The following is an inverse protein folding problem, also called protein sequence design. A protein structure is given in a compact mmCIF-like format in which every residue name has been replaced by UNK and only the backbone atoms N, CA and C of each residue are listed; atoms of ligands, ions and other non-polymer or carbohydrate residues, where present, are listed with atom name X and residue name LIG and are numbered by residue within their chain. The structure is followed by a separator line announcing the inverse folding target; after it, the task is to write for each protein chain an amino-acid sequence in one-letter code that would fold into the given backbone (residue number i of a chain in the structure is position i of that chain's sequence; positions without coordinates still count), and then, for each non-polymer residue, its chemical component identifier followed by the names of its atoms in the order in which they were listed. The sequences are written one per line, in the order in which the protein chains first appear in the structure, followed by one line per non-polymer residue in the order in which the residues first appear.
data_IF_398945401039
#
_entry.id   IF_398945401039
#
_cell.length_a   1.000
_cell.length_b   1.000
_cell.length_c   1.000
_cell.angle_alpha   90.00
_cell.angle_beta   90.00
_cell.angle_gamma   90.00
#
_symmetry.space_group_name_H-M   'P 1'
#
loop_
_entity.id
_entity.type
_entity.pdbx_description
1 polymer ?
#
# COMPACT_ATOMS: atom_id res chain seq x y z
N UNK A 1 -5.91 4.09 6.91
CA UNK A 1 -5.10 3.36 7.56
C UNK A 1 -5.08 3.98 9.07
N UNK A 2 -5.09 3.86 10.16
CA UNK A 2 -4.39 3.68 11.24
C UNK A 2 -3.40 4.44 11.55
N UNK A 3 -2.68 5.07 12.56
CA UNK A 3 -1.42 5.38 12.51
C UNK A 3 -0.18 4.24 12.41
N UNK A 4 1.24 4.55 12.26
CA UNK A 4 2.29 3.79 12.54
C UNK A 4 2.79 3.56 13.73
N UNK A 5 3.00 2.44 14.12
CA UNK A 5 3.43 1.49 15.39
C UNK A 5 4.57 1.74 15.04
N UNK A 6 6.24 1.21 16.08
CA UNK A 6 6.70 0.87 16.33
C UNK A 6 6.57 -0.09 17.29
N UNK A 7 6.73 -1.50 17.10
CA UNK A 7 6.59 -2.57 17.97
C UNK A 7 7.64 -2.63 19.42
N UNK A 8 8.98 -2.24 18.71
CA UNK A 8 10.09 -2.80 19.65
C UNK A 8 11.34 -1.48 19.57
N UNK A 9 11.10 0.05 20.26
CA UNK A 9 12.00 0.96 20.40
C UNK A 9 12.74 1.49 18.76
N UNK A 10 13.96 0.87 18.62
CA UNK A 10 14.96 1.24 17.79
C UNK A 10 14.54 0.58 16.37
N UNK A 11 13.76 -0.42 16.48
CA UNK A 11 13.22 -1.38 15.44
C UNK A 11 13.20 -0.43 14.43
N UNK A 12 13.52 -1.07 13.08
CA UNK A 12 13.05 -0.14 11.83
C UNK A 12 11.40 -1.03 11.29
N UNK A 13 11.38 -1.74 12.15
CA UNK A 13 9.47 -2.85 11.91
C UNK A 13 8.91 -0.98 12.08
N UNK A 14 8.01 -1.25 11.33
CA UNK A 14 6.46 -0.75 11.67
C UNK A 14 5.40 -1.38 11.13
N UNK A 15 4.49 -1.07 12.12
CA UNK A 15 3.53 -1.63 12.17
C UNK A 15 2.14 -0.46 12.13
N UNK A 16 0.99 -1.17 10.49
CA UNK A 16 0.19 0.25 10.88
C UNK A 16 -1.01 -1.04 10.45
N UNK A 17 -1.99 -0.22 10.96
CA UNK A 17 -3.37 -0.85 11.01
C UNK A 17 -4.01 -0.74 9.68
N UNK A 18 -4.37 -1.85 8.04
CA UNK A 18 -4.81 -1.12 7.22
C UNK A 18 -6.04 -1.62 7.59
N UNK A 19 -6.74 -0.50 7.22
CA UNK A 19 -8.88 -1.12 7.08
C UNK A 19 -9.50 -1.16 5.94
N UNK A 20 -9.77 -2.03 5.35
CA UNK A 20 -10.56 -1.87 4.11
C UNK A 20 -11.89 -2.27 4.29
N UNK A 21 -12.77 -1.47 3.60
CA UNK A 21 -14.08 -1.22 3.71
C UNK A 21 -14.76 -1.53 2.33
N UNK A 22 -15.59 -2.37 1.76
CA UNK A 22 -16.36 -2.48 0.90
C UNK A 22 -17.89 -1.99 1.38
N UNK A 23 -18.91 -2.23 0.31
CA UNK A 23 -19.94 -1.86 0.54
C UNK A 23 -20.98 -2.78 1.68
N UNK A 24 -20.66 -3.47 2.36
CA UNK A 24 -20.92 -4.53 3.32
C UNK A 24 -20.09 -5.02 4.40
N UNK A 25 -18.78 -5.04 3.79
CA UNK A 25 -17.77 -5.36 4.98
C UNK A 25 -16.31 -4.85 5.01
N UNK A 26 -16.02 -4.95 6.29
CA UNK A 26 -15.05 -3.90 6.67
C UNK A 26 -14.15 -4.71 7.42
N UNK A 27 -13.14 -4.90 6.51
CA UNK A 27 -12.04 -5.87 7.16
C UNK A 27 -10.49 -5.23 8.04
N UNK A 28 -10.20 -5.33 8.85
CA UNK A 28 -8.56 -4.89 8.88
C UNK A 28 -7.83 -5.43 9.93
N UNK A 29 -6.47 -5.99 9.18
CA UNK A 29 -5.34 -6.48 9.63
C UNK A 29 -4.04 -5.25 9.81
N UNK A 30 -3.28 -5.87 10.56
CA UNK A 30 -2.22 -5.08 10.96
C UNK A 30 -1.44 -5.66 10.19
N UNK A 31 -0.30 -4.73 9.25
CA UNK A 31 0.62 -4.92 8.19
C UNK A 31 2.12 -4.53 9.26
N UNK A 32 2.58 -5.30 9.07
CA UNK A 32 4.32 -5.41 9.51
C UNK A 32 4.91 -4.96 8.31
N UNK A 33 5.75 -3.92 8.44
CA UNK A 33 7.02 -3.89 7.47
C UNK A 33 8.07 -3.17 7.92
N UNK A 34 9.21 -3.21 7.02
CA UNK A 34 11.11 -2.76 7.77
C UNK A 34 10.98 -1.73 6.85
N UNK A 35 10.76 -0.89 7.88
CA UNK A 35 10.59 1.15 7.35
C UNK A 35 9.40 1.28 5.85
N UNK A 36 8.95 1.00 6.21
CA UNK A 36 7.64 0.70 4.85
C UNK A 36 7.53 -0.32 3.36
N UNK A 37 8.89 -1.04 3.92
CA UNK A 37 9.29 -1.96 2.61
C UNK A 37 9.16 -1.17 1.22
N UNK A 38 9.91 -0.62 1.33
CA UNK A 38 9.98 0.54 -0.02
C UNK A 38 8.32 1.04 -0.74
N UNK A 39 7.48 0.91 -0.09
CA UNK A 39 6.10 1.45 -0.73
C UNK A 39 6.21 2.80 -1.18
N UNK A 40 6.85 3.65 -0.22
CA UNK A 40 6.60 5.32 -1.04
C UNK A 40 7.44 5.15 -2.51
N UNK A 41 8.40 4.32 -2.43
CA UNK A 41 9.43 4.31 -3.20
C UNK A 41 8.87 3.27 -4.70
N UNK A 42 7.56 2.43 -4.50
CA UNK A 42 7.37 1.97 -5.55
C UNK A 42 6.04 2.77 -6.07
N UNK A 43 5.47 3.40 -5.64
CA UNK A 43 4.40 4.63 -5.82
C UNK A 43 5.15 5.94 -6.45
N UNK A 44 5.82 6.36 -5.98
CA UNK A 44 6.88 7.33 -6.55
C UNK A 44 7.41 6.79 -7.85
N UNK A 45 8.15 5.10 -8.53
CA UNK A 45 8.09 5.33 -9.45
C UNK A 45 7.28 5.23 -10.41
N UNK A 46 5.83 4.27 -9.61
CA UNK A 46 4.32 4.80 -10.60
C UNK A 46 4.46 6.13 -11.13
N UNK A 47 4.65 6.99 -10.45
CA UNK A 47 3.92 8.77 -10.88
C UNK A 47 5.42 9.11 -11.59
N UNK A 48 6.23 8.57 -11.61
CA UNK A 48 7.73 9.28 -12.57
C UNK A 48 7.31 8.76 -14.19
N UNK A 49 6.98 6.97 -13.53
CA UNK A 49 6.40 6.59 -15.17
C UNK A 49 5.29 7.26 -16.12
N UNK A 50 4.94 7.70 -15.68
CA UNK A 50 3.31 8.55 -16.20
C UNK A 50 3.19 8.62 -17.77
N UNK A 51 4.28 8.20 -18.26
CA UNK A 51 4.17 7.88 -20.08
C UNK A 51 3.77 6.21 -20.20
N UNK A 52 3.62 5.65 -19.62
CA UNK A 52 3.37 4.43 -18.96
C UNK A 52 4.39 3.35 -19.40
N UNK A 53 3.94 2.17 -18.34
CA UNK A 53 5.17 0.62 -18.42
C UNK A 53 4.18 -0.54 -18.94
N UNK A 54 4.85 -1.38 -19.61
CA UNK A 54 3.76 -2.47 -20.13
C UNK A 54 3.57 -3.69 -18.85
N UNK A 55 2.60 -4.56 -18.88
CA UNK A 55 2.60 -5.35 -17.90
C UNK A 55 1.96 -5.07 -15.98
N UNK A 56 1.80 -5.62 -15.28
CA UNK A 56 1.80 -5.49 -14.24
C UNK A 56 2.82 -5.44 -13.12
N UNK A 57 3.20 -4.09 -12.23
CA UNK A 57 4.38 -3.91 -11.50
C UNK A 57 3.45 -4.30 -9.93
N UNK A 58 4.10 -4.81 -9.30
CA UNK A 58 4.20 -5.60 -7.70
C UNK A 58 4.22 -4.93 -6.55
N UNK A 59 4.40 -4.83 -5.16
CA UNK A 59 4.95 -4.51 -4.51
C UNK A 59 4.18 -5.40 -3.23
N UNK A 60 4.79 -6.09 -2.20
CA UNK A 60 4.21 -6.79 -1.45
C UNK A 60 4.90 -6.06 0.15
N UNK A 61 4.43 -6.74 1.30
CA UNK A 61 5.10 -6.28 2.99
C UNK A 61 5.61 -7.38 2.98
N UNK A 62 6.78 -7.02 3.95
CA UNK A 62 7.59 -8.34 4.55
C UNK A 62 7.38 -9.42 4.54
N UNK A 63 6.11 -9.42 5.40
CA UNK A 63 4.83 -10.14 5.84
C UNK A 63 3.50 -10.96 4.80
N UNK A 64 3.84 -10.08 3.60
CA UNK A 64 2.91 -10.59 2.64
C UNK A 64 1.19 -10.42 2.78
N UNK A 65 1.04 -10.04 3.61
CA UNK A 65 -0.51 -9.79 4.47
C UNK A 65 -0.98 -8.47 3.46
N UNK A 66 0.13 -7.53 2.88
CA UNK A 66 -0.38 -6.50 2.01
C UNK A 66 0.44 -6.52 0.77
N UNK A 67 -0.19 -6.71 -0.45
CA UNK A 67 0.14 -6.41 -1.90
C UNK A 67 -0.46 -5.73 -2.50
N UNK A 68 0.06 -5.23 -3.24
CA UNK A 68 -0.52 -3.58 -4.06
C UNK A 68 -0.11 -3.97 -5.55
N UNK A 69 -0.74 -4.24 -6.75
CA UNK A 69 -0.42 -4.38 -7.96
C UNK A 69 -1.04 -2.96 -8.90
N UNK A 70 0.14 -3.07 -9.70
CA UNK A 70 -0.19 -1.71 -10.63
C UNK A 70 -0.07 -1.67 -11.71
N UNK A 71 -1.31 -1.55 -12.53
CA UNK A 71 -1.25 -1.34 -13.97
C UNK A 71 -1.51 -0.28 -14.55
N UNK A 72 -0.67 -0.28 -15.74
CA UNK A 72 -0.97 1.15 -16.52
C UNK A 72 -1.66 0.57 -17.56
N UNK A 73 -3.08 1.55 -17.97
CA UNK A 73 -4.09 1.90 -18.65
C UNK A 73 -3.83 2.43 -19.90
N UNK A 74 -4.46 2.11 -20.94
CA UNK A 74 -4.77 2.82 -22.08
C UNK A 74 -5.57 4.30 -21.46
N UNK A 75 -5.47 5.45 -21.58
CA UNK A 75 -6.01 6.80 -20.86
C UNK A 75 -5.27 7.33 -20.09
N UNK A 76 -4.13 7.60 -19.43
CA UNK A 76 -3.39 7.36 -18.73
C UNK A 76 -3.76 7.12 -16.92
N UNK A 77 -4.44 6.57 -16.69
CA UNK A 77 -4.57 6.16 -15.53
C UNK A 77 -4.22 4.65 -15.06
N UNK A 78 -3.35 4.75 -13.59
CA UNK A 78 -2.83 3.25 -13.12
C UNK A 78 -4.03 2.65 -12.44
N UNK A 79 -4.46 1.76 -12.60
CA UNK A 79 -5.08 1.03 -11.37
C UNK A 79 -4.29 0.26 -10.74
N UNK A 80 -4.58 0.68 -9.31
CA UNK A 80 -3.99 0.18 -7.98
C UNK A 80 -4.62 -1.24 -7.49
N UNK A 81 -4.39 -2.24 -7.40
CA UNK A 81 -5.45 -2.99 -6.87
C UNK A 81 -4.57 -3.60 -5.29
N UNK A 82 -5.33 -3.02 -4.36
CA UNK A 82 -4.88 -3.86 -3.40
C UNK A 82 -5.46 -4.83 -2.49
N UNK A 83 -4.78 -6.38 -1.98
CA UNK A 83 -4.98 -6.72 -1.38
C UNK A 83 -4.17 -7.31 0.19
N UNK A 84 -5.55 -7.28 0.77
CA UNK A 84 -5.00 -7.49 1.89
C UNK A 84 -5.23 -9.23 2.81
N UNK A 85 -4.42 -9.59 3.47
CA UNK A 85 -4.65 -11.36 4.34
C UNK A 85 -4.90 -10.99 5.53
N UNK A 86 -5.72 -11.86 6.06
CA UNK A 86 -5.95 -12.55 7.35
C UNK A 86 -4.72 -13.18 7.87
N UNK A 87 -4.05 -13.33 8.78
CA UNK A 87 -3.29 -14.32 9.33
C UNK A 87 -3.88 -14.92 10.33
N UNK A 88 -3.38 -16.38 10.47
CA UNK A 88 -3.62 -17.11 11.98
C UNK A 88 -3.63 -16.27 13.12
N UNK A 89 -3.94 -15.77 13.94
CA UNK A 89 -5.60 -17.41 14.28
C UNK A 89 -6.82 -16.63 13.70
N UNK A 90 -6.17 -15.62 13.08
CA UNK A 90 -7.80 -15.59 12.16
C UNK A 90 -8.29 -16.47 10.78
N UNK A 91 -9.09 -16.34 10.38
CA UNK A 91 -9.53 -17.47 9.75
C UNK A 91 -8.60 -16.66 8.45
N UNK A 92 -8.44 -18.09 7.51
CA UNK A 92 -7.81 -17.99 5.96
C UNK A 92 -8.54 -16.77 4.96
N UNK A 93 -8.29 -15.50 5.29
CA UNK A 93 -9.63 -14.52 4.28
C UNK A 93 -8.41 -13.47 3.65
N UNK A 94 -9.00 -13.17 2.25
CA UNK A 94 -8.52 -12.14 1.26
C UNK A 94 -9.31 -11.24 1.11
N UNK A 95 -8.96 -9.92 1.20
CA UNK A 95 -9.77 -8.86 0.92
C UNK A 95 -9.13 -7.70 -0.59
N UNK A 96 -9.90 -7.78 -1.58
CA UNK A 96 -9.36 -7.20 -2.58
C UNK A 96 -10.04 -5.65 -3.04
N UNK A 97 -9.36 -4.79 -3.40
CA UNK A 97 -9.88 -3.85 -3.68
C UNK A 97 -8.99 -3.03 -4.64
N UNK A 98 -9.59 -2.47 -5.85
CA UNK A 98 -9.07 -1.34 -7.23
C UNK A 98 -9.37 -0.09 -6.52
N UNK A 99 -8.25 0.65 -6.65
CA UNK A 99 -8.46 1.97 -7.01
C UNK A 99 -7.92 2.61 -7.95
N UNK A 100 -8.20 3.52 -8.95
CA UNK A 100 -8.02 3.99 -10.25
C UNK A 100 -7.46 5.53 -9.74
N UNK A 101 -6.19 5.72 -10.08
CA UNK A 101 -5.57 7.11 -10.20
C UNK A 101 -5.18 7.56 -11.19
N UNK A 102 -5.20 8.97 -11.86
CA UNK A 102 -4.41 9.51 -12.86
C UNK A 102 -2.74 9.40 -12.63
N UNK A 103 -1.93 9.02 -13.49
CA UNK A 103 -0.59 8.22 -13.53
C UNK A 103 0.00 9.34 -13.07
N UNK A 104 -0.25 10.87 -13.35
CA UNK A 104 0.89 12.32 -13.42
C UNK A 104 0.22 12.46 -11.77
N UNK A 105 -0.30 13.60 -11.59
CA UNK A 105 0.04 14.73 -10.70
C UNK A 105 -1.01 13.81 -9.19
N UNK A 106 -1.77 12.86 -9.45
CA UNK A 106 -2.72 12.12 -8.63
C UNK A 106 -1.87 11.05 -8.01
N UNK A 107 -1.23 10.41 -8.64
CA UNK A 107 -0.14 9.57 -8.49
C UNK A 107 1.08 9.98 -7.06
N UNK A 108 1.51 11.39 -7.68
CA UNK A 108 2.63 11.73 -6.87
C UNK A 108 2.11 12.59 -5.57
N UNK A 109 0.85 12.73 -5.32
CA UNK A 109 0.14 13.13 -4.05
C UNK A 109 0.13 11.87 -3.45
N UNK A 110 -1.01 10.67 -4.34
CA UNK A 110 -0.64 9.32 -3.32
C UNK A 110 1.00 9.03 -2.64
N UNK A 111 1.81 8.84 -3.45
CA UNK A 111 2.94 8.58 -2.84
C UNK A 111 3.82 9.67 -1.91
N UNK A 112 2.99 10.66 -2.07
CA UNK A 112 3.82 11.74 -1.23
C UNK A 112 2.60 11.76 0.42
N UNK A 113 1.39 11.19 0.38
CA UNK A 113 0.92 10.76 1.77
C UNK A 113 1.18 9.91 2.30
N UNK A 114 1.40 8.53 1.44
CA UNK A 114 1.71 7.68 2.06
C UNK A 114 3.45 7.62 2.43
N UNK A 115 3.93 8.32 1.86
CA UNK A 115 5.60 8.36 2.20
C UNK A 115 5.67 9.76 3.94
N UNK A 116 4.60 10.42 3.82
CA UNK A 116 4.30 11.03 4.86
C UNK A 116 3.65 10.41 6.17
N UNK A 117 2.87 9.43 5.81
CA UNK A 117 2.26 8.53 6.84
C UNK A 117 3.31 7.52 7.47
N UNK A 118 3.92 6.82 6.57
CA UNK A 118 5.11 6.03 6.90
C UNK A 118 6.24 6.97 7.99
N UNK A 119 6.59 8.15 7.37
CA UNK A 119 7.66 9.07 8.12
C UNK A 119 7.33 9.89 9.05
N UNK A 120 5.84 9.85 9.81
CA UNK A 120 4.92 10.69 10.99
C UNK A 120 5.53 10.09 11.86
N UNK A 121 6.27 8.93 12.29
CA UNK A 121 6.74 8.31 13.05
C UNK A 121 8.39 8.56 13.33
N UNK A 122 8.72 10.00 13.54
CA UNK A 122 10.04 10.49 13.99
C UNK A 122 9.53 11.75 14.78
N UNK A 123 8.71 11.76 15.19
CA UNK A 123 8.46 13.26 16.41
C UNK A 123 8.08 12.52 17.75
#
# INVERSE_FOLDING_TARGET
MSEPARPFGDDPTLDFLVKARGRWVSVETLVRTWGGDGLDTFLSALAEDFRGWEGARAWRSLEHDLTISAEHRAGGYVHLTWAIHGRPPSDEWRFETTTVHAAGEEMRNLAAEIHSFLTSMGE
#
